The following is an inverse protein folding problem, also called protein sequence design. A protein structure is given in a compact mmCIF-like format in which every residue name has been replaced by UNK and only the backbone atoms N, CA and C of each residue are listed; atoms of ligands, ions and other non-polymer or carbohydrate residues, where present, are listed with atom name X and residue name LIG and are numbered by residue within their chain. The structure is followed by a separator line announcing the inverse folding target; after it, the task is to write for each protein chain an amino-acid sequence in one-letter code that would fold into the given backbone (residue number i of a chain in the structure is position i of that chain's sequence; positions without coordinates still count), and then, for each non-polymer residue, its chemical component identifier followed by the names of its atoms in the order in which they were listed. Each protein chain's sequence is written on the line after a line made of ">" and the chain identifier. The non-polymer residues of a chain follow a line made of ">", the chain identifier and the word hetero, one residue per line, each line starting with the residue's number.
data_IF_167543157853
#
_entry.id   IF_167543157853
#
_cell.length_a   1.000
_cell.length_b   1.000
_cell.length_c   1.000
_cell.angle_alpha   90.00
_cell.angle_beta   90.00
_cell.angle_gamma   90.00
#
_symmetry.space_group_name_H-M   'P 1'
#
loop_
_entity.id
_entity.type
_entity.pdbx_description
1 polymer ?
#
# COMPACT_ATOMS: atom_id res chain seq x y z
N UNK A 1 16.97 14.83 14.45
CA UNK A 1 16.03 15.85 13.92
C UNK A 1 15.93 15.89 15.28
N UNK A 2 15.88 17.16 15.80
CA UNK A 2 15.23 17.92 16.59
C UNK A 2 14.40 18.94 16.84
N UNK A 3 12.76 18.49 17.12
CA UNK A 3 11.94 19.52 16.31
C UNK A 3 11.40 20.32 17.96
N UNK A 4 11.96 20.08 19.16
CA UNK A 4 11.27 20.84 20.43
C UNK A 4 12.68 22.20 20.27
N UNK A 5 13.10 22.14 19.43
CA UNK A 5 14.58 23.81 19.33
C UNK A 5 13.70 24.84 18.28
N UNK A 6 12.94 24.32 17.53
CA UNK A 6 12.04 25.09 16.68
C UNK A 6 10.68 25.72 17.76
N UNK A 7 9.93 27.25 17.37
CA UNK A 7 9.25 27.69 17.90
C UNK A 7 7.80 26.93 17.26
N UNK A 8 7.10 26.35 18.05
CA UNK A 8 6.09 26.21 17.76
C UNK A 8 5.10 26.76 16.19
N UNK A 9 4.87 27.39 15.45
CA UNK A 9 4.23 28.45 14.66
C UNK A 9 5.57 27.16 13.12
N UNK A 10 6.81 26.91 13.26
CA UNK A 10 6.92 26.57 12.34
C UNK A 10 7.12 24.88 12.51
N UNK A 11 6.95 23.81 13.49
CA UNK A 11 6.42 22.98 13.77
C UNK A 11 4.98 22.73 13.01
N UNK A 12 4.11 23.76 13.49
CA UNK A 12 2.03 23.81 12.82
C UNK A 12 2.59 23.79 11.82
N UNK A 13 3.23 24.65 10.88
CA UNK A 13 3.42 25.25 9.09
C UNK A 13 3.57 23.71 8.90
N UNK A 14 4.77 22.97 9.23
CA UNK A 14 5.06 21.65 8.71
C UNK A 14 4.12 20.89 8.73
N UNK A 15 3.22 20.56 9.90
CA UNK A 15 2.21 20.00 10.07
C UNK A 15 1.06 20.18 9.65
N UNK A 16 0.98 21.10 9.04
CA UNK A 16 -0.89 21.25 8.72
C UNK A 16 -0.19 21.87 7.62
N UNK A 17 1.23 21.64 6.57
CA UNK A 17 0.53 22.03 5.00
C UNK A 17 0.96 20.62 4.46
N UNK A 18 0.40 20.37 3.35
CA UNK A 18 0.69 19.34 2.26
C UNK A 18 0.02 18.66 2.04
N UNK A 19 -0.13 17.37 1.20
CA UNK A 19 -1.28 17.01 0.63
C UNK A 19 -2.48 15.87 1.40
N UNK A 20 -2.02 15.90 3.25
CA UNK A 20 -2.44 15.13 4.07
C UNK A 20 -2.44 13.47 3.69
N UNK A 21 -3.32 13.09 4.14
CA UNK A 21 -3.07 11.63 4.19
C UNK A 21 -3.92 10.83 2.79
N UNK A 22 -4.57 11.55 1.60
CA UNK A 22 -4.66 11.32 0.41
C UNK A 22 -3.70 10.36 -0.31
N UNK A 23 -2.68 10.52 -0.57
CA UNK A 23 -1.90 9.93 -1.32
C UNK A 23 -0.98 8.15 -0.31
N UNK A 24 -1.40 8.12 0.65
CA UNK A 24 -1.05 7.54 1.43
C UNK A 24 -2.55 6.64 1.73
N UNK A 25 -3.52 7.30 1.51
CA UNK A 25 -4.98 6.20 1.09
C UNK A 25 -4.76 5.18 -0.03
N UNK A 26 -4.62 6.27 -1.19
CA UNK A 26 -4.09 5.95 -2.71
C UNK A 26 -3.23 4.38 -3.01
N UNK A 27 -2.65 4.72 -2.03
CA UNK A 27 -1.11 3.88 -2.06
C UNK A 27 -1.43 2.50 -1.56
N UNK A 28 -2.30 2.80 -0.45
CA UNK A 28 -2.63 1.24 0.82
C UNK A 28 -3.57 0.58 -0.08
N UNK A 29 -4.86 1.28 -1.14
CA UNK A 29 -5.61 0.51 -2.20
C UNK A 29 -5.26 0.00 -3.50
N UNK A 30 -3.56 0.74 -3.78
CA UNK A 30 -2.96 -0.02 -4.90
C UNK A 30 -2.55 -1.40 -4.19
N UNK A 31 -1.88 -1.43 -3.46
CA UNK A 31 -1.61 -2.50 -2.59
C UNK A 31 -2.27 -4.10 -2.18
N UNK A 32 -3.77 -3.54 -1.84
CA UNK A 32 -4.74 -4.02 -1.94
C UNK A 32 -5.08 -5.04 -3.34
N UNK A 33 -5.01 -4.32 -4.44
CA UNK A 33 -5.43 -4.51 -5.35
C UNK A 33 -4.03 -5.51 -5.90
N UNK A 34 -2.89 -5.40 -5.60
CA UNK A 34 -1.72 -6.15 -6.15
C UNK A 34 -1.38 -7.15 -4.86
N UNK A 35 -2.17 -6.98 -3.86
CA UNK A 35 -2.37 -8.50 -3.20
C UNK A 35 -3.78 -9.69 -3.54
N UNK A 36 -4.55 -9.12 -3.77
CA UNK A 36 -5.94 -9.44 -4.37
C UNK A 36 -5.62 -10.57 -5.57
N UNK A 37 -4.82 -9.83 -6.99
CA UNK A 37 -4.29 -10.10 -7.86
C UNK A 37 -3.30 -10.93 -7.75
N UNK A 38 -2.32 -10.87 -7.10
CA UNK A 38 -1.32 -12.09 -6.66
C UNK A 38 -1.60 -13.53 -6.11
N UNK A 39 -3.18 -13.15 -5.31
CA UNK A 39 -3.99 -14.35 -4.43
C UNK A 39 -4.64 -15.05 -5.98
N UNK A 40 -5.29 -14.28 -7.15
CA UNK A 40 -5.66 -14.93 -8.33
C UNK A 40 -4.92 -15.82 -8.72
N UNK A 41 -3.37 -15.33 -8.34
CA UNK A 41 -2.25 -16.46 -9.20
C UNK A 41 -2.38 -17.78 -8.88
N UNK A 42 -3.04 -18.21 -7.44
CA UNK A 42 -3.15 -19.53 -7.21
C UNK A 42 -3.78 -20.10 -7.73
N UNK A 43 -4.89 -19.31 -8.32
CA UNK A 43 -6.08 -20.08 -9.42
C UNK A 43 -5.31 -20.97 -10.38
N UNK A 44 -4.39 -20.21 -10.90
CA UNK A 44 -3.88 -20.82 -12.44
C UNK A 44 -2.74 -22.36 -11.76
N UNK A 45 -2.33 -22.10 -10.55
CA UNK A 45 -1.57 -23.05 -10.05
C UNK A 45 -2.67 -24.27 -9.93
N UNK A 46 -3.46 -24.40 -9.35
CA UNK A 46 -4.65 -25.06 -9.08
C UNK A 46 -4.91 -25.54 -10.63
N UNK A 47 -5.54 -24.91 -11.79
CA UNK A 47 -5.63 -25.54 -13.03
C UNK A 47 -4.49 -26.06 -13.65
N UNK A 48 -3.07 -25.86 -13.67
CA UNK A 48 -2.19 -26.66 -14.09
C UNK A 48 -2.08 -27.72 -13.40
N UNK A 49 -1.84 -27.85 -12.14
CA UNK A 49 -1.96 -29.02 -11.34
C UNK A 49 -2.96 -30.12 -11.89
N UNK A 50 -4.44 -29.48 -12.51
CA UNK A 50 -5.63 -30.75 -12.03
C UNK A 50 -5.50 -31.03 -13.62
N UNK A 51 -5.06 -30.55 -14.65
CA UNK A 51 -4.52 -30.58 -16.12
C UNK A 51 -3.51 -31.96 -16.22
N UNK A 52 -2.61 -31.74 -15.21
CA UNK A 52 -1.14 -32.53 -15.35
C UNK A 52 -1.64 -33.74 -14.54
N UNK A 53 -2.74 -33.81 -13.45
CA UNK A 53 -3.32 -35.53 -12.75
C UNK A 53 -3.98 -35.90 -13.87
N UNK A 54 -4.91 -35.30 -14.85
CA UNK A 54 -5.93 -35.70 -15.39
C UNK A 54 -5.07 -36.63 -16.81
N UNK A 55 -4.57 -36.57 -16.84
CA UNK A 55 -3.47 -37.09 -18.29
C UNK A 55 -2.33 -38.30 -18.08
#
# INVERSE_FOLDING_TARGET
>A
MNFAVLPPEINSVRMFSGAGSEPMLAAAAAWDRLSAELAAAESFASVTSGLAGAG
#
